data_IF_401980816706
#
_entry.id   IF_401980816706
#
_cell.length_a   1.000
_cell.length_b   1.000
_cell.length_c   1.000
_cell.angle_alpha   90.00
_cell.angle_beta   90.00
_cell.angle_gamma   90.00
#
_symmetry.space_group_name_H-M   'P 1'
#
loop_
_entity.id
_entity.type
_entity.pdbx_description
1 polymer ?
#
# COMPACT_ATOMS: atom_id res chain seq x y z
N UNK A 1 -15.71 -1.30 27.41
CA UNK A 1 -14.31 -1.67 27.48
C UNK A 1 -14.32 -2.81 26.43
N UNK A 2 -14.60 -3.80 26.66
CA UNK A 2 -14.22 -4.99 26.14
C UNK A 2 -14.53 -5.14 24.21
N UNK A 3 -15.33 -4.30 23.90
CA UNK A 3 -15.20 -3.79 21.94
C UNK A 3 -14.07 -3.66 21.70
N UNK A 4 -13.78 -2.43 22.59
CA UNK A 4 -12.64 -1.99 22.22
C UNK A 4 -11.19 -3.04 22.48
N UNK A 5 -11.06 -3.59 23.45
CA UNK A 5 -10.11 -4.50 23.72
C UNK A 5 -10.04 -5.76 22.30
N UNK A 6 -11.08 -6.08 21.87
CA UNK A 6 -10.98 -7.26 21.16
C UNK A 6 -10.53 -7.02 19.40
N UNK A 7 -11.25 -4.95 19.11
CA UNK A 7 -10.50 -4.73 18.76
C UNK A 7 -8.94 -4.32 18.18
N UNK A 8 -8.62 -4.21 19.21
CA UNK A 8 -6.81 -4.16 19.39
C UNK A 8 -6.17 -5.37 19.23
N UNK A 9 -7.04 -6.24 19.44
CA UNK A 9 -6.73 -7.70 19.65
C UNK A 9 -6.33 -8.23 18.40
N UNK A 10 -7.52 -7.74 17.24
CA UNK A 10 -7.50 -7.89 16.14
C UNK A 10 -6.32 -7.18 14.79
N UNK A 11 -6.26 -5.83 15.61
CA UNK A 11 -5.67 -4.96 14.66
C UNK A 11 -3.90 -5.93 14.86
N UNK A 12 -3.81 -5.84 15.90
CA UNK A 12 -2.62 -6.84 16.27
C UNK A 12 -2.25 -7.96 15.44
N UNK A 13 -3.05 -8.95 15.56
CA UNK A 13 -3.13 -10.00 15.04
C UNK A 13 -3.11 -9.78 13.32
N UNK A 14 -4.01 -8.80 12.94
CA UNK A 14 -3.54 -8.96 11.32
C UNK A 14 -2.67 -8.13 10.67
N UNK A 15 -1.40 -7.21 11.77
CA UNK A 15 -0.55 -6.59 11.17
C UNK A 15 0.72 -8.06 11.31
N UNK A 16 0.60 -8.98 12.22
CA UNK A 16 1.42 -9.73 12.63
C UNK A 16 0.78 -10.85 11.24
N UNK A 17 0.00 -11.02 10.92
CA UNK A 17 -0.45 -11.39 9.93
C UNK A 17 -0.13 -11.27 8.37
N UNK A 18 0.36 -9.89 7.97
CA UNK A 18 0.58 -8.84 7.00
C UNK A 18 1.76 -9.47 6.62
N UNK A 19 2.39 -8.91 8.06
CA UNK A 19 4.32 -8.95 8.07
C UNK A 19 4.56 -10.67 7.97
N UNK A 20 3.90 -12.19 8.48
CA UNK A 20 4.07 -13.37 7.83
C UNK A 20 3.90 -13.45 6.17
N UNK A 21 2.88 -12.59 5.88
CA UNK A 21 2.40 -12.37 4.01
C UNK A 21 3.32 -12.09 3.58
N UNK A 22 3.82 -10.37 3.90
CA UNK A 22 5.12 -10.02 3.34
C UNK A 22 6.37 -11.40 3.33
N UNK A 23 6.42 -12.00 4.27
CA UNK A 23 7.61 -12.52 4.68
C UNK A 23 7.46 -13.88 3.98
N UNK A 24 6.24 -14.35 3.24
CA UNK A 24 6.29 -15.42 2.34
C UNK A 24 6.52 -15.13 0.96
N UNK A 25 5.69 -14.17 0.50
CA UNK A 25 5.76 -13.49 -0.65
C UNK A 25 6.96 -13.00 -1.18
N UNK A 26 7.94 -12.24 -0.42
CA UNK A 26 9.06 -11.52 -1.11
C UNK A 26 10.47 -12.73 -0.32
N UNK A 27 10.31 -13.28 0.64
CA UNK A 27 11.58 -13.77 1.21
C UNK A 27 11.47 -15.59 0.71
N UNK A 28 10.08 -15.96 0.90
CA UNK A 28 10.01 -17.71 0.46
C UNK A 28 9.58 -17.93 -0.93
N UNK A 29 8.95 -17.14 -1.45
CA UNK A 29 8.87 -17.36 -2.66
C UNK A 29 8.22 -18.38 -3.15
N UNK A 30 7.33 -18.90 -2.47
CA UNK A 30 6.71 -20.79 -2.73
C UNK A 30 5.89 -20.49 -3.95
N UNK A 31 5.31 -19.23 -4.97
CA UNK A 31 4.62 -19.59 -5.89
C UNK A 31 4.54 -18.29 -6.29
N UNK A 32 3.59 -18.14 -7.66
CA UNK A 32 3.71 -16.83 -8.73
C UNK A 32 3.23 -15.39 -7.68
N UNK A 33 4.40 -14.58 -7.43
CA UNK A 33 3.92 -13.23 -6.93
C UNK A 33 3.17 -12.70 -6.68
N UNK A 34 2.11 -12.35 -7.72
CA UNK A 34 1.10 -11.56 -8.23
C UNK A 34 -0.16 -12.35 -7.56
N UNK A 35 -0.05 -13.37 -7.90
CA UNK A 35 -1.38 -14.05 -7.13
C UNK A 35 -0.82 -14.44 -5.71
N UNK A 36 0.41 -14.34 -5.08
CA UNK A 36 0.27 -14.48 -3.77
C UNK A 36 0.07 -12.96 -2.85
N UNK A 37 0.43 -12.18 -3.51
CA UNK A 37 -0.01 -10.27 -3.22
C UNK A 37 -1.29 -10.43 -3.42
N UNK A 38 -2.37 -10.99 -4.83
CA UNK A 38 -3.64 -10.59 -4.47
C UNK A 38 -4.30 -11.33 -3.56
N UNK A 39 -3.76 -12.89 -3.17
CA UNK A 39 -4.92 -13.27 -2.32
C UNK A 39 -4.53 -13.01 -0.92
N UNK A 40 -3.12 -12.92 -0.52
CA UNK A 40 -2.80 -12.01 0.41
C UNK A 40 -3.50 -10.75 0.98
N UNK A 41 -3.26 -9.49 -0.04
CA UNK A 41 -4.34 -8.45 0.36
C UNK A 41 -6.12 -8.96 0.50
N UNK A 42 -6.45 -9.96 0.15
CA UNK A 42 -7.63 -10.35 0.04
C UNK A 42 -7.95 -10.49 1.25
N UNK A 43 -6.90 -11.48 1.61
CA UNK A 43 -7.30 -11.98 3.07
C UNK A 43 -7.50 -10.66 4.31
N UNK A 44 -6.14 -10.19 3.94
CA UNK A 44 -5.97 -8.51 5.01
C UNK A 44 -7.18 -7.95 4.77
N UNK A 45 -8.00 -7.76 3.28
CA UNK A 45 -9.32 -6.69 3.56
C UNK A 45 -10.31 -7.86 4.00
N UNK A 46 -10.27 -8.95 4.12
CA UNK A 46 -11.43 -9.71 4.70
C UNK A 46 -11.44 -10.05 6.34
N UNK A 47 -10.05 -9.41 7.04
CA UNK A 47 -10.00 -9.67 8.15
C UNK A 47 -10.20 -8.33 8.46
N UNK A 48 -10.35 -7.60 8.04
CA UNK A 48 -10.63 -5.77 8.22
C UNK A 48 -12.04 -5.71 8.51
N UNK A 49 -13.11 -6.45 7.06
CA UNK A 49 -14.29 -6.26 6.61
C UNK A 49 -15.21 -7.07 8.31
N UNK A 50 -14.45 -7.95 8.33
CA UNK A 50 -15.43 -8.56 9.80
C UNK A 50 -14.81 -7.87 10.88
N UNK A 51 -14.23 -7.06 11.05
CA UNK A 51 -14.25 -6.26 12.18
C UNK A 51 -14.94 -5.31 12.25
N UNK A 52 -14.71 -4.57 10.54
CA UNK A 52 -15.40 -2.94 10.64
C UNK A 52 -16.17 -2.86 9.22
N UNK A 53 -17.79 -3.31 9.64
CA UNK A 53 -18.86 -3.72 8.34
C UNK A 53 -19.04 -2.87 7.84
N UNK A 54 -18.53 -1.47 8.35
CA UNK A 54 -18.92 -0.08 7.49
C UNK A 54 -17.56 0.60 6.97
N UNK A 55 -16.13 -0.30 7.01
CA UNK A 55 -15.05 0.15 6.29
C UNK A 55 -15.02 0.88 5.17
N UNK A 56 -16.07 0.20 4.05
CA UNK A 56 -16.16 0.47 2.93
C UNK A 56 -17.16 1.40 2.73
N UNK A 57 -16.89 2.74 2.38
CA UNK A 57 -18.43 3.69 2.38
C UNK A 57 -18.07 4.62 0.88
N UNK A 58 -18.75 4.13 -0.02
CA UNK A 58 -18.32 5.32 -1.33
C UNK A 58 -19.62 6.10 -1.42
N UNK A 59 -20.57 6.54 -0.50
CA UNK A 59 -21.45 6.90 -0.66
C UNK A 59 -21.73 8.57 -0.93
N UNK A 60 -20.30 9.44 -0.84
CA UNK A 60 -19.94 10.34 -1.80
C UNK A 60 -19.04 10.25 -1.86
N UNK A 61 -19.01 9.91 -3.17
CA UNK A 61 -17.65 9.98 -4.50
C UNK A 61 -18.53 11.30 -4.77
N UNK A 62 -17.29 12.30 -5.24
CA UNK A 62 -17.22 13.66 -5.76
C UNK A 62 -16.20 13.43 -6.89
N UNK A 63 -16.66 14.69 -7.39
CA UNK A 63 -15.26 14.93 -8.87
C UNK A 63 -13.92 15.36 -8.15
N UNK A 64 -14.29 15.66 -7.10
CA UNK A 64 -12.94 16.83 -6.34
C UNK A 64 -11.60 15.11 -6.17
N UNK A 65 -12.50 13.77 -5.57
CA UNK A 65 -11.67 12.59 -5.25
C UNK A 65 -10.77 12.17 -6.33
N UNK A 66 -12.13 11.75 -7.70
CA UNK A 66 -11.57 11.47 -8.74
C UNK A 66 -10.06 12.49 -9.39
N UNK A 67 -10.23 13.61 -9.27
CA UNK A 67 -9.38 14.24 -9.58
C UNK A 67 -8.18 14.45 -8.68
N UNK A 68 -8.39 14.34 -7.47
CA UNK A 68 -7.11 13.88 -6.46
C UNK A 68 -6.54 13.17 -6.55
N UNK A 69 -7.47 11.85 -6.76
CA UNK A 69 -6.79 10.59 -7.23
C UNK A 69 -5.77 10.54 -8.24
N UNK A 70 -6.18 10.74 -9.35
CA UNK A 70 -5.04 11.32 -10.81
C UNK A 70 -4.31 11.87 -10.79
N UNK A 71 -3.88 12.86 -10.09
CA UNK A 71 -3.06 14.13 -10.05
C UNK A 71 -2.22 13.52 -8.91
N UNK A 72 -2.68 12.73 -8.13
CA UNK A 72 -1.91 12.13 -7.16
C UNK A 72 -0.99 11.03 -7.52
N UNK A 73 -1.18 10.20 -7.98
CA UNK A 73 -0.62 9.24 -9.43
C UNK A 73 0.23 9.57 -9.98
N UNK A 74 -0.05 11.08 -10.99
CA UNK A 74 0.87 11.85 -11.78
C UNK A 74 2.14 12.60 -10.56
N UNK A 75 1.93 13.18 -9.68
CA UNK A 75 2.60 13.92 -8.96
C UNK A 75 3.60 12.46 -8.34
N UNK A 76 3.05 11.53 -7.76
CA UNK A 76 3.56 10.46 -7.11
C UNK A 76 4.83 10.22 -8.20
N UNK A 77 4.17 9.77 -9.24
CA UNK A 77 5.19 9.17 -10.82
C UNK A 77 6.42 9.87 -10.60
N UNK A 78 6.43 11.11 -10.72
CA UNK A 78 7.51 12.30 -10.90
C UNK A 78 8.59 12.54 -9.57
N UNK A 79 7.79 12.64 -8.35
CA UNK A 79 8.60 11.96 -6.88
C UNK A 79 9.32 10.87 -7.52
N UNK A 80 9.11 9.84 -7.46
CA UNK A 80 9.32 8.53 -7.68
C UNK A 80 10.58 8.54 -9.01
N UNK A 81 10.40 9.04 -10.06
CA UNK A 81 11.48 9.22 -11.21
C UNK A 81 12.85 10.12 -10.64
N UNK A 82 12.02 11.21 -10.33
CA UNK A 82 13.46 11.74 -9.22
C UNK A 82 13.75 10.95 -8.24
N UNK A 83 12.93 10.59 -7.32
CA UNK A 83 13.89 9.56 -6.69
C UNK A 83 14.76 8.51 -6.75
N UNK A 84 14.49 8.07 -7.99
CA UNK A 84 15.45 7.09 -8.96
C UNK A 84 16.82 7.44 -9.25
N UNK A 85 16.45 9.14 -9.36
CA UNK A 85 17.87 9.93 -9.48
C UNK A 85 18.79 9.95 -8.80
N UNK A 86 17.76 10.75 -7.93
CA UNK A 86 18.78 10.93 -6.57
C UNK A 86 19.39 9.81 -5.54
N UNK A 87 19.03 8.62 -5.78
CA UNK A 87 19.19 7.45 -5.29
C UNK A 87 20.33 6.63 -6.03
N UNK A 88 20.39 7.37 -7.12
CA UNK A 88 21.69 6.96 -7.74
C UNK A 88 23.15 7.66 -7.44
N UNK A 89 22.89 8.03 -7.30
CA UNK A 89 24.14 9.56 -7.12
C UNK A 89 23.92 9.16 -4.73
N UNK A 90 23.51 8.45 -4.40
CA UNK A 90 23.49 8.20 -2.66
C UNK A 90 23.62 6.98 -2.33
N UNK A 91 23.14 6.19 -3.37
CA UNK A 91 23.62 4.42 -2.83
C UNK A 91 23.53 3.70 -4.09
N UNK A 92 24.69 3.31 -4.11
CA UNK A 92 25.66 2.21 -5.14
C UNK A 92 24.71 0.77 -5.38
N UNK A 93 24.26 0.48 -4.05
CA UNK A 93 23.31 -0.93 -4.33
C UNK A 93 21.39 -0.55 -4.89
N UNK A 94 21.13 0.72 -5.44
CA UNK A 94 20.02 0.81 -5.68
C UNK A 94 19.23 0.33 -6.93
N UNK A 95 20.15 0.36 -7.77
CA UNK A 95 19.59 -0.87 -9.28
C UNK A 95 19.30 -1.92 -8.92
N UNK A 96 20.24 -2.39 -8.32
CA UNK A 96 20.00 -3.73 -8.04
C UNK A 96 19.09 -4.11 -7.24
N UNK A 97 18.07 -3.39 -6.08
CA UNK A 97 17.31 -3.54 -5.35
C UNK A 97 15.68 -3.27 -5.66
N UNK A 98 16.27 -1.96 -7.10
CA UNK A 98 14.85 -1.67 -7.60
C UNK A 98 14.65 -2.84 -9.10
N UNK A 99 15.80 -3.64 -9.61
CA UNK A 99 15.83 -3.99 -10.56
C UNK A 99 14.85 -5.68 -9.68
N UNK A 100 15.48 -6.25 -8.52
CA UNK A 100 14.79 -7.11 -7.59
C UNK A 100 12.98 -7.30 -7.41
N UNK A 101 12.56 -5.87 -7.26
CA UNK A 101 11.18 -5.46 -7.61
C UNK A 101 10.68 -5.88 -8.80
N UNK A 102 10.94 -5.14 -9.89
CA UNK A 102 10.84 -5.12 -11.03
C UNK A 102 11.26 -6.63 -11.99
N UNK A 103 11.48 -7.66 -11.10
CA UNK A 103 12.15 -9.24 -11.67
C UNK A 103 10.62 -9.85 -11.66
N UNK A 104 9.99 -9.27 -10.14
CA UNK A 104 8.51 -9.95 -10.56
C UNK A 104 7.32 -9.73 -11.46
N UNK A 105 7.74 -8.61 -12.48
CA UNK A 105 7.10 -8.72 -13.67
C UNK A 105 7.31 -9.50 -14.69
N UNK A 106 8.16 -10.59 -14.24
CA UNK A 106 8.61 -11.97 -15.23
C UNK A 106 7.71 -13.10 -15.15
N UNK A 107 6.56 -13.11 -13.97
CA UNK A 107 6.00 -14.23 -13.06
C UNK A 107 4.56 -13.62 -14.00
N UNK A 108 4.07 -12.64 -14.99
CA UNK A 108 2.77 -12.37 -15.40
C UNK A 108 3.10 -11.57 -16.54
N UNK A 109 2.09 -11.87 -17.13
CA UNK A 109 1.78 -10.60 -18.41
C UNK A 109 1.07 -9.50 -17.68
N UNK A 110 1.76 -8.47 -18.94
CA UNK A 110 1.16 -7.33 -18.78
C UNK A 110 -0.48 -6.82 -18.39
N UNK A 111 -1.66 -7.87 -19.01
CA UNK A 111 -2.72 -7.48 -18.96
C UNK A 111 -3.22 -8.06 -17.09
N UNK A 112 -2.87 -9.46 -17.07
CA UNK A 112 -3.07 -9.92 -15.80
C UNK A 112 -2.66 -8.94 -14.79
N UNK A 113 -1.02 -8.49 -14.58
CA UNK A 113 -0.33 -7.70 -13.50
C UNK A 113 -1.21 -6.12 -13.49
N UNK A 114 -1.78 -5.59 -14.74
CA UNK A 114 -2.86 -4.65 -14.95
C UNK A 114 -3.54 -4.47 -13.90
N UNK A 115 -4.39 -6.31 -14.07
CA UNK A 115 -5.72 -5.96 -13.61
C UNK A 115 -5.79 -6.02 -12.14
N UNK A 116 -4.62 -6.81 -12.20
CA UNK A 116 -4.44 -7.23 -10.62
C UNK A 116 -4.22 -5.92 -9.40
N UNK A 117 -3.25 -5.15 -10.33
CA UNK A 117 -2.70 -3.96 -9.32
C UNK A 117 -4.42 -2.74 -9.17
N UNK A 118 -5.17 -2.52 -10.27
CA UNK A 118 -6.13 -1.35 -10.73
C UNK A 118 -7.14 -2.01 -9.47
N UNK A 119 -7.39 -3.68 -9.80
CA UNK A 119 -8.79 -3.69 -9.32
C UNK A 119 -8.50 -4.20 -7.99
N UNK A 120 -7.32 -5.00 -7.48
CA UNK A 120 -7.37 -6.10 -6.23
C UNK A 120 -5.95 -5.75 -5.22
N UNK A 121 -5.25 -5.32 -5.62
CA UNK A 121 -4.01 -5.01 -5.14
C UNK A 121 -3.73 -3.05 -4.20
N UNK A 122 -3.61 -2.87 -5.27
CA UNK A 122 -3.82 -1.09 -5.00
C UNK A 122 -5.63 -0.39 -4.26
N UNK A 123 -6.50 -1.54 -4.90
CA UNK A 123 -7.98 -0.98 -4.09
C UNK A 123 -7.68 -1.67 -2.63
N UNK A 124 -7.35 -3.21 -2.33
CA UNK A 124 -7.49 -3.98 -1.25
C UNK A 124 -6.19 -3.15 -0.30
N UNK A 125 -4.99 -2.92 -0.59
CA UNK A 125 -4.06 -2.06 0.79
C UNK A 125 -4.64 -0.71 1.32
N UNK A 126 -5.16 -0.34 0.19
CA UNK A 126 -6.01 1.20 0.80
C UNK A 126 -7.30 1.07 1.38
N UNK A 127 -7.78 -0.19 1.49
CA UNK A 127 -8.93 -0.46 2.23
C UNK A 127 -8.21 -1.06 3.36
N UNK A 128 -7.25 -1.81 3.75
CA UNK A 128 -6.70 -2.27 4.71
C UNK A 128 -5.90 -1.21 5.57
N UNK A 129 -4.85 -0.56 4.95
CA UNK A 129 -3.71 -0.13 5.81
C UNK A 129 -4.66 1.55 6.15
N UNK A 130 -5.57 2.03 5.39
CA UNK A 130 -5.70 3.44 5.50
C UNK A 130 -6.65 3.31 6.10
N UNK A 131 -7.87 2.67 5.70
CA UNK A 131 -9.40 1.99 5.88
C UNK A 131 -9.68 1.19 7.13
N UNK A 132 -8.46 0.73 7.47
CA UNK A 132 -8.70 -0.44 8.77
C UNK A 132 -7.87 0.33 9.65
N UNK A 133 -6.62 -0.10 9.39
CA UNK A 133 -5.09 0.32 10.80
C UNK A 133 -5.48 1.65 10.87
N UNK A 134 -5.04 3.11 9.92
CA UNK A 134 -4.93 4.01 9.93
C UNK A 134 -6.18 4.69 11.19
N UNK A 135 -7.49 4.26 10.04
CA UNK A 135 -9.08 4.69 10.99
C UNK A 135 -8.82 4.58 12.37
N UNK A 136 -8.29 3.59 12.80
CA UNK A 136 -8.75 2.45 13.75
C UNK A 136 -7.75 3.09 14.66
N UNK A 137 -6.17 3.42 14.43
CA UNK A 137 -5.17 4.07 14.96
C UNK A 137 -5.46 5.68 15.43
N UNK A 138 -6.19 6.13 14.45
CA UNK A 138 -6.90 7.99 14.34
C UNK A 138 -7.68 7.78 15.50
N UNK A 139 -8.58 7.08 15.62
CA UNK A 139 -9.81 6.84 16.65
C UNK A 139 -9.27 6.51 18.19
N UNK A 140 -8.30 5.86 17.80
CA UNK A 140 -7.24 5.91 19.75
C UNK A 140 -6.41 6.40 19.67
N UNK A 141 -5.71 7.25 19.00
CA UNK A 141 -3.99 8.13 19.35
C UNK A 141 -4.78 9.95 19.03
N UNK A 142 -5.62 9.98 18.44
CA UNK A 142 -5.59 10.73 17.58
C UNK A 142 -4.89 10.87 16.31
N UNK A 143 -5.97 12.11 15.39
CA UNK A 143 -5.54 11.74 13.58
C UNK A 143 -4.16 11.72 13.34
N UNK A 144 -3.31 12.66 13.68
CA UNK A 144 -1.61 12.87 13.54
C UNK A 144 -0.91 11.72 14.26
N UNK A 145 -0.62 11.19 15.36
CA UNK A 145 -0.58 9.81 15.88
C UNK A 145 -0.71 9.01 15.25
N UNK A 146 -2.27 8.64 15.06
CA UNK A 146 -2.84 7.45 13.78
C UNK A 146 -2.21 7.53 12.66
N UNK A 147 -1.71 8.52 12.22
CA UNK A 147 -1.47 8.86 10.56
C UNK A 147 -0.17 8.02 10.93
N UNK A 148 1.04 9.14 11.81
CA UNK A 148 2.39 8.78 12.18
C UNK A 148 2.60 7.11 12.26
N UNK A 149 1.65 6.47 13.18
CA UNK A 149 1.98 5.13 13.14
C UNK A 149 1.38 4.19 12.50
N UNK A 150 0.30 4.46 11.49
CA UNK A 150 -0.28 3.40 10.43
C UNK A 150 1.57 3.65 9.34
N UNK A 151 1.75 4.53 9.20
CA UNK A 151 2.29 5.05 7.98
C UNK A 151 4.17 4.25 8.12
N UNK A 152 4.33 3.87 9.78
CA UNK A 152 5.47 3.53 10.52
C UNK A 152 5.32 2.02 9.70
N UNK A 153 4.42 1.78 10.06
CA UNK A 153 3.41 -0.02 10.03
C UNK A 153 3.86 -0.07 8.71
N UNK A 154 2.60 0.56 8.25
CA UNK A 154 3.10 0.07 6.13
C UNK A 154 4.59 0.25 5.89
N UNK A 155 5.37 1.09 6.21
CA UNK A 155 6.54 0.69 5.82
C UNK A 155 7.28 -0.37 5.89
N UNK A 156 7.01 -0.47 7.96
CA UNK A 156 7.63 -1.44 8.68
C UNK A 156 7.53 -3.24 7.91
N UNK A 157 6.42 -3.21 7.90
CA UNK A 157 5.95 -4.79 7.41
C UNK A 157 6.99 -5.07 5.81
N UNK A 158 7.73 -4.02 5.03
CA UNK A 158 8.42 -4.02 4.04
C UNK A 158 10.25 -4.12 4.82
N UNK A 159 10.38 -4.04 5.87
CA UNK A 159 12.10 -4.34 6.01
C UNK A 159 12.11 -5.60 6.50
N UNK A 160 11.22 -6.91 6.29
CA UNK A 160 11.22 -8.36 6.27
C UNK A 160 11.96 -8.77 4.39
N UNK A 161 12.09 -7.88 3.67
CA UNK A 161 12.51 -7.92 2.77
C UNK A 161 13.70 -7.85 2.23
N UNK A 162 14.21 -6.92 3.59
CA UNK A 162 15.60 -6.19 3.12
C UNK A 162 16.03 -5.64 1.65
N UNK A 163 15.16 -5.17 1.50
CA UNK A 163 15.31 -4.32 0.19
C UNK A 163 14.95 -2.38 0.81
N UNK A 164 16.13 -1.95 1.17
CA UNK A 164 15.95 -0.42 1.43
C UNK A 164 15.27 0.00 0.74
N UNK A 165 15.56 0.04 -0.89
CA UNK A 165 14.37 0.76 -1.66
C UNK A 165 13.38 0.87 -2.25
N UNK A 166 12.69 -0.63 -1.68
CA UNK A 166 11.39 -0.97 -1.02
C UNK A 166 10.52 -0.38 0.30
N UNK A 167 11.49 -0.23 0.78
CA UNK A 167 10.99 0.09 2.44
C UNK A 167 10.79 1.57 2.31
N UNK A 168 12.06 2.58 1.79
CA UNK A 168 11.56 3.91 2.02
C UNK A 168 10.94 4.59 0.75
N UNK A 169 10.37 3.40 -0.46
CA UNK A 169 9.42 3.58 -1.76
C UNK A 169 7.84 3.97 -1.04
N UNK A 170 7.97 2.44 0.44
CA UNK A 170 6.23 2.16 1.25
C UNK A 170 6.34 3.59 1.87
N UNK A 171 7.48 4.06 2.62
CA UNK A 171 7.29 5.14 3.54
C UNK A 171 6.88 6.89 3.06
N UNK A 172 7.61 6.77 1.84
CA UNK A 172 6.92 8.18 0.69
C UNK A 172 5.21 7.76 0.67
N UNK A 173 5.11 6.36 0.10
CA UNK A 173 3.83 6.37 -0.41
C UNK A 173 2.89 6.52 1.30
N UNK A 174 3.37 5.75 2.07
CA UNK A 174 2.58 6.06 3.53
C UNK A 174 2.61 6.92 4.04
N UNK A 175 3.34 8.14 3.95
CA UNK A 175 3.03 9.80 4.39
C UNK A 175 2.13 10.22 3.14
N UNK A 176 2.46 9.94 1.97
CA UNK A 176 1.17 10.76 0.73
C UNK A 176 0.20 10.50 0.98
N UNK A 177 -0.21 9.33 0.92
CA UNK A 177 -1.66 8.85 1.15
C UNK A 177 -2.38 8.81 2.05
N UNK A 178 -1.60 8.50 3.32
CA UNK A 178 -1.80 8.76 4.72
C UNK A 178 -2.61 9.59 4.72
N UNK A 179 -1.51 10.97 4.19
CA UNK A 179 -1.72 12.59 4.70
C UNK A 179 -3.18 12.84 3.63
N UNK A 180 -3.32 12.26 2.60
CA UNK A 180 -4.18 12.27 1.11
C UNK A 180 -5.89 11.98 1.86
N UNK A 181 -5.63 10.52 3.14
CA UNK A 181 -7.08 10.10 3.70
C UNK A 181 -7.21 10.82 4.64
N UNK A 182 -5.99 11.07 5.59
CA UNK A 182 -6.16 12.16 7.07
C UNK A 182 -6.91 13.13 5.90
N UNK A 183 -6.92 14.45 5.24
CA UNK A 183 -7.48 15.10 4.52
C UNK A 183 -8.95 15.11 4.50
N UNK A 184 -9.17 14.22 3.15
CA UNK A 184 -10.43 13.79 2.88
C UNK A 184 -11.29 12.79 3.32
N UNK A 185 -10.77 12.00 4.15
CA UNK A 185 -11.46 11.38 5.12
C UNK A 185 -12.43 10.28 4.04
N UNK A 186 -11.73 10.00 2.85
CA UNK A 186 -12.48 9.21 1.80
C UNK A 186 -11.29 8.38 1.48
N UNK A 187 -11.92 7.11 0.94
CA UNK A 187 -10.74 5.76 0.37
C UNK A 187 -10.91 6.01 -1.06
N UNK A 188 -11.41 6.72 -1.87
CA UNK A 188 -11.86 7.05 -3.52
C UNK A 188 -9.96 7.57 -3.69
N UNK A 189 -9.76 8.63 -3.06
CA UNK A 189 -8.67 9.28 -4.15
C UNK A 189 -7.49 8.64 -3.59
N UNK A 190 -7.12 7.66 -2.79
CA UNK A 190 -6.02 6.97 -2.19
C UNK A 190 -5.96 5.53 -3.29
N UNK A 191 -7.23 5.00 -3.40
CA UNK A 191 -7.60 3.94 -4.25
C UNK A 191 -7.49 4.54 -5.75
N UNK A 192 -7.74 5.24 -6.19
CA UNK A 192 -7.52 5.51 -7.46
C UNK A 192 -6.50 5.83 -7.26
N UNK A 193 -5.74 6.85 -6.67
CA UNK A 193 -3.83 7.22 -7.32
C UNK A 193 -2.90 6.25 -7.22
N UNK A 194 -2.83 5.53 -5.57
CA UNK A 194 -2.64 3.76 -5.72
C UNK A 194 -2.85 2.86 -7.25
N UNK A 195 -4.00 2.21 -6.90
CA UNK A 195 -3.98 1.83 -8.64
C UNK A 195 -3.38 2.36 -9.54
N UNK A 196 -3.95 3.81 -10.20
CA UNK A 196 -3.27 4.50 -11.32
C UNK A 196 -1.48 4.07 -11.55
N UNK A 197 -1.05 4.51 -9.72
CA UNK A 197 0.57 4.66 -10.34
C UNK A 197 0.87 3.11 -9.91
N UNK A 198 0.70 2.64 -9.28
CA UNK A 198 1.05 1.14 -9.17
C UNK A 198 1.21 0.15 -10.93
N UNK A 199 0.14 0.55 -11.36
CA UNK A 199 -0.11 0.39 -13.12
C UNK A 199 0.57 0.84 -13.79
N UNK A 200 0.82 2.51 -13.33
CA UNK A 200 1.94 3.45 -14.35
C UNK A 200 3.18 2.74 -14.09
N UNK A 201 3.59 2.90 -12.98
CA UNK A 201 5.30 1.93 -12.76
C UNK A 201 5.53 0.83 -13.24
N UNK A 202 4.78 0.03 -12.74
CA UNK A 202 5.17 -1.42 -13.61
C UNK A 202 4.61 -1.86 -14.77
N UNK A 203 3.63 -1.40 -15.56
CA UNK A 203 3.02 -1.67 -16.59
C UNK A 203 3.16 -0.23 -18.22
N UNK A 204 3.18 0.48 -17.47
CA UNK A 204 3.29 1.73 -18.43
C UNK A 204 4.36 1.74 -19.05
N UNK A 205 5.30 2.61 -17.79
CA UNK A 205 6.28 3.67 -17.51
C UNK A 205 7.40 2.85 -16.63
N UNK A 206 7.50 1.88 -16.56
CA UNK A 206 9.08 1.27 -15.80
C UNK A 206 9.98 2.53 -15.24
N UNK A 207 9.96 2.46 -14.35
CA UNK A 207 11.67 3.24 -13.45
C UNK A 207 12.20 2.33 -13.01
N UNK A 208 12.93 2.19 -14.16
CA UNK A 208 14.28 1.07 -13.94
C UNK A 208 15.53 1.92 -14.12
#
# INVERSE_FOLDING_TARGET
MEKQKSKNKIIISSLIMATILWFVIFVLKPFNFWIEMGVSILVLVMVALFSEKNLISFRNIKLRHILIGIISAIILYFVFYAGNIISGYLFPFKDAQIASVYSNRAQGNSLLIGALLLFIIGPGEEIYWRGFIQNNLAKKFGEDKGYIFATLLYAGVHIITLNFMLVVAALVCGIYWGWIYKKEKSLVPIIISHAIWDFTVFVLFPLM
#
